data_IF_832792175227
#
_entry.id   IF_832792175227
#
_cell.length_a   1.000
_cell.length_b   1.000
_cell.length_c   1.000
_cell.angle_alpha   90.00
_cell.angle_beta   90.00
_cell.angle_gamma   90.00
#
_symmetry.space_group_name_H-M   'P 1'
#
loop_
_entity.id
_entity.type
_entity.pdbx_description
1 polymer ?
#
# COMPACT_ATOMS: atom_id res chain seq x y z
N UNK A 1 -15.81 -3.65 63.15
CA UNK A 1 -16.38 -3.58 61.05
C UNK A 1 -17.56 -3.12 60.98
N UNK A 2 -17.18 -1.91 60.17
CA UNK A 2 -17.17 -2.46 58.69
C UNK A 2 -16.44 -1.21 57.40
N UNK A 3 -15.03 -1.33 57.35
CA UNK A 3 -14.87 -0.05 56.79
C UNK A 3 -14.79 -0.76 55.11
N UNK A 4 -14.45 -2.18 54.88
CA UNK A 4 -14.07 -2.85 54.27
C UNK A 4 -14.96 -2.90 52.66
N UNK A 5 -16.08 -2.56 52.45
CA UNK A 5 -17.30 -2.55 51.71
C UNK A 5 -17.37 -1.62 50.65
N UNK A 6 -16.36 -0.32 50.93
CA UNK A 6 -16.33 0.66 49.83
C UNK A 6 -15.42 1.23 48.71
N UNK A 7 -15.15 0.16 49.06
CA UNK A 7 -13.57 -0.03 48.17
C UNK A 7 -13.69 -0.34 46.65
N UNK A 8 -14.93 -1.14 46.17
CA UNK A 8 -15.43 -2.26 45.53
C UNK A 8 -15.90 -1.67 43.96
N UNK A 9 -16.25 -0.61 44.51
CA UNK A 9 -17.27 0.16 43.52
C UNK A 9 -16.56 1.17 42.76
N UNK A 10 -15.55 1.66 42.50
CA UNK A 10 -14.92 2.37 41.70
C UNK A 10 -13.66 1.90 41.03
N UNK A 11 -13.25 1.22 40.75
CA UNK A 11 -12.61 0.06 39.67
C UNK A 11 -13.07 -0.23 38.40
N UNK A 12 -14.72 -0.22 38.84
CA UNK A 12 -15.53 -0.94 37.52
C UNK A 12 -16.03 -0.34 36.50
N UNK A 13 -15.74 0.85 36.51
CA UNK A 13 -16.29 2.15 35.61
C UNK A 13 -15.58 3.01 34.77
N UNK A 14 -14.22 2.68 34.90
CA UNK A 14 -13.21 3.19 34.45
C UNK A 14 -12.63 2.63 33.30
N UNK A 15 -12.47 1.06 33.34
CA UNK A 15 -11.77 0.64 32.58
C UNK A 15 -12.55 0.04 31.06
N UNK A 16 -13.84 0.49 30.55
CA UNK A 16 -14.61 0.15 29.58
C UNK A 16 -14.37 1.23 28.83
N UNK A 17 -14.22 2.59 28.82
CA UNK A 17 -13.61 3.68 27.59
C UNK A 17 -12.42 3.96 27.30
N UNK A 18 -11.57 3.18 28.26
CA UNK A 18 -10.01 3.24 27.75
C UNK A 18 -9.58 1.57 27.37
N UNK A 19 -10.60 0.57 26.93
CA UNK A 19 -10.15 -0.34 26.59
C UNK A 19 -10.65 -0.39 25.21
N UNK A 20 -11.97 0.26 25.21
CA UNK A 20 -12.49 0.62 23.75
C UNK A 20 -11.60 1.65 22.89
N UNK A 21 -10.63 2.25 23.21
CA UNK A 21 -9.70 3.57 22.46
C UNK A 21 -8.36 2.40 22.26
N UNK A 22 -8.19 1.11 22.20
CA UNK A 22 -7.09 0.06 21.84
C UNK A 22 -7.61 -0.65 21.14
N UNK A 23 -8.87 -1.31 20.82
CA UNK A 23 -9.35 -1.89 19.41
C UNK A 23 -9.11 -1.11 18.54
N UNK A 24 -8.50 -1.32 17.00
CA UNK A 24 -8.14 -0.99 15.68
C UNK A 24 -8.18 0.21 15.69
N UNK A 25 -6.59 0.87 15.67
CA UNK A 25 -6.13 1.55 14.76
C UNK A 25 -5.09 0.71 14.35
N UNK A 26 -5.32 -0.68 13.12
CA UNK A 26 -4.05 -1.06 12.75
C UNK A 26 -3.69 -0.27 11.45
N UNK A 27 -2.33 -0.40 11.44
CA UNK A 27 -1.91 0.25 10.20
C UNK A 27 -2.29 0.07 9.32
N UNK A 28 -2.74 1.63 8.97
CA UNK A 28 -3.57 1.17 7.49
C UNK A 28 -2.56 1.07 6.44
N UNK A 29 -2.31 0.34 5.52
CA UNK A 29 -1.16 -0.02 4.79
C UNK A 29 -1.29 0.84 3.60
N UNK A 30 -0.01 1.65 3.54
CA UNK A 30 0.09 2.20 2.16
C UNK A 30 0.44 1.00 1.05
N UNK A 31 0.31 1.05 -0.05
CA UNK A 31 0.48 0.23 -1.01
C UNK A 31 0.76 1.14 -2.60
N UNK A 32 2.37 0.48 -3.12
CA UNK A 32 2.18 1.15 -4.42
C UNK A 32 3.76 0.82 -5.11
N UNK A 33 3.99 1.31 -6.04
CA UNK A 33 5.82 1.22 -6.60
C UNK A 33 5.67 2.30 -7.67
N UNK A 34 6.86 2.29 -7.95
CA UNK A 34 7.29 3.55 -9.67
C UNK A 34 6.68 2.78 -10.75
N UNK A 35 5.51 3.86 -11.38
CA UNK A 35 4.82 3.24 -12.78
C UNK A 35 5.76 4.41 -13.60
N UNK A 36 6.57 5.25 -13.49
CA UNK A 36 7.16 5.64 -14.33
C UNK A 36 8.53 6.28 -14.29
N UNK A 37 9.60 6.37 -13.84
CA UNK A 37 10.17 5.02 -14.85
C UNK A 37 9.72 3.50 -14.24
N UNK A 38 9.30 2.59 -14.94
CA UNK A 38 8.63 1.42 -14.62
C UNK A 38 9.38 0.50 -13.44
N UNK A 39 9.13 0.33 -12.39
CA UNK A 39 10.09 -0.47 -11.22
C UNK A 39 9.97 -1.84 -11.84
N UNK A 40 11.22 -2.73 -11.57
CA UNK A 40 11.39 -4.34 -11.51
C UNK A 40 10.12 -5.23 -11.43
N UNK A 41 9.52 -5.26 -10.32
CA UNK A 41 7.97 -5.54 -9.36
C UNK A 41 7.15 -5.29 -10.33
N UNK A 42 6.95 -4.29 -10.90
CA UNK A 42 5.80 -3.75 -11.87
C UNK A 42 6.13 -4.13 -12.97
N UNK A 43 7.04 -4.20 -13.53
CA UNK A 43 7.13 -4.76 -15.09
C UNK A 43 6.84 -6.25 -15.04
N UNK A 44 7.56 -6.62 -13.84
CA UNK A 44 7.43 -8.32 -13.82
C UNK A 44 5.82 -9.11 -14.11
N UNK A 45 5.17 -8.09 -13.42
CA UNK A 45 3.80 -8.00 -13.24
C UNK A 45 3.39 -8.11 -14.50
N UNK A 46 3.71 -6.37 -15.15
CA UNK A 46 3.13 -6.32 -16.58
C UNK A 46 3.31 -7.90 -17.98
N UNK A 47 4.55 -8.68 -17.10
CA UNK A 47 4.83 -9.12 -18.65
C UNK A 47 4.58 -10.72 -17.86
N UNK A 48 3.70 -10.91 -16.97
CA UNK A 48 2.53 -11.82 -16.15
C UNK A 48 3.47 -12.44 -15.22
N UNK A 49 2.55 -12.78 -13.95
CA UNK A 49 3.68 -13.45 -13.12
C UNK A 49 4.22 -14.82 -13.44
N UNK A 50 2.82 -15.66 -14.01
CA UNK A 50 2.86 -16.94 -14.38
C UNK A 50 3.92 -17.39 -15.47
N UNK A 51 4.03 -16.66 -16.12
CA UNK A 51 5.01 -17.20 -17.55
C UNK A 51 5.78 -15.68 -18.03
N UNK A 52 6.43 -14.70 -17.37
CA UNK A 52 7.24 -13.92 -18.08
C UNK A 52 8.02 -13.49 -19.11
N UNK A 53 8.18 -12.98 -19.85
CA UNK A 53 8.95 -13.19 -20.59
C UNK A 53 10.21 -12.71 -20.55
N UNK A 54 11.10 -11.89 -20.12
CA UNK A 54 12.00 -11.62 -20.01
C UNK A 54 12.78 -12.57 -19.23
N UNK A 55 14.20 -12.79 -19.61
CA UNK A 55 14.60 -13.33 -18.66
C UNK A 55 15.56 -12.89 -17.19
N UNK A 56 15.24 -11.64 -17.51
CA UNK A 56 15.62 -11.12 -15.66
C UNK A 56 14.08 -11.51 -14.49
N UNK A 57 12.95 -11.21 -15.43
CA UNK A 57 11.53 -11.31 -14.68
C UNK A 57 11.33 -13.10 -14.32
N UNK A 58 11.93 -13.78 -15.37
CA UNK A 58 11.67 -15.13 -15.51
C UNK A 58 12.56 -15.93 -14.02
N UNK A 59 14.34 -15.04 -14.03
CA UNK A 59 14.81 -15.62 -13.07
C UNK A 59 14.39 -14.78 -11.69
N UNK A 60 13.38 -13.86 -11.52
CA UNK A 60 12.79 -13.02 -10.80
C UNK A 60 12.36 -14.30 -9.65
N UNK A 61 11.03 -14.85 -11.00
CA UNK A 61 10.09 -15.81 -10.44
C UNK A 61 10.34 -16.97 -9.84
N UNK A 62 11.52 -17.58 -10.37
CA UNK A 62 12.63 -18.85 -10.35
C UNK A 62 13.16 -18.57 -8.81
N UNK A 63 13.51 -17.62 -8.37
CA UNK A 63 14.48 -17.17 -6.83
C UNK A 63 13.14 -17.07 -5.66
N UNK A 64 11.92 -15.85 -6.19
CA UNK A 64 11.31 -15.41 -5.37
C UNK A 64 9.74 -16.24 -5.25
N UNK A 65 9.20 -16.92 -6.52
CA UNK A 65 7.99 -17.37 -6.73
C UNK A 65 7.28 -16.35 -7.25
N UNK A 66 6.02 -16.31 -7.40
CA UNK A 66 5.11 -15.79 -8.02
C UNK A 66 4.51 -14.55 -7.59
N UNK A 67 3.78 -14.76 -6.28
CA UNK A 67 3.56 -14.17 -4.82
C UNK A 67 4.16 -12.77 -5.16
N UNK A 68 4.94 -12.30 -4.82
CA UNK A 68 5.42 -11.29 -4.86
C UNK A 68 5.58 -10.16 -6.24
N UNK A 69 5.07 -10.63 -7.48
CA UNK A 69 4.27 -9.97 -8.34
C UNK A 69 3.34 -9.62 -8.24
N UNK A 70 2.11 -10.62 -7.69
CA UNK A 70 1.02 -10.23 -7.06
C UNK A 70 0.70 -9.44 -6.13
N UNK A 71 1.65 -9.42 -5.49
CA UNK A 71 2.27 -8.11 -4.36
C UNK A 71 3.02 -7.03 -4.61
N UNK A 72 2.90 -6.69 -5.77
CA UNK A 72 3.88 -5.58 -6.90
C UNK A 72 3.98 -4.53 -5.43
N UNK A 73 2.14 -3.88 -5.20
CA UNK A 73 2.73 -2.56 -4.46
C UNK A 73 3.00 -2.39 -2.83
N UNK A 74 3.54 -4.08 -2.27
CA UNK A 74 3.74 -4.37 -1.29
C UNK A 74 5.29 -4.88 -0.78
N UNK A 75 6.45 -4.57 -1.22
CA UNK A 75 7.74 -3.75 -1.44
C UNK A 75 7.71 -2.64 0.20
N UNK A 76 7.49 -3.14 1.25
CA UNK A 76 7.62 -2.44 2.48
C UNK A 76 8.39 -2.71 3.57
N UNK A 77 8.66 -1.69 4.53
CA UNK A 77 9.26 -2.27 6.16
C UNK A 77 8.19 -1.65 6.78
N UNK A 78 7.66 -2.16 7.61
CA UNK A 78 5.99 -1.08 8.47
C UNK A 78 7.10 -0.54 9.58
N UNK A 79 8.26 -0.77 9.91
CA UNK A 79 8.64 0.13 10.95
C UNK A 79 9.92 0.69 10.66
N UNK A 80 10.19 1.49 9.88
CA UNK A 80 10.98 2.09 9.13
C UNK A 80 11.64 3.25 9.59
N UNK A 81 10.30 4.20 9.32
CA UNK A 81 11.01 4.86 10.30
C UNK A 81 11.63 6.01 10.56
N UNK A 82 12.43 6.42 9.20
CA UNK A 82 13.42 6.92 8.45
C UNK A 82 14.66 6.13 7.95
N UNK A 83 14.54 5.32 9.16
CA UNK A 83 15.99 4.01 9.09
C UNK A 83 16.51 3.09 8.51
N UNK A 84 16.66 3.44 7.00
CA UNK A 84 16.52 2.95 6.03
C UNK A 84 17.80 2.16 5.67
N UNK A 85 18.96 2.76 5.96
CA UNK A 85 19.73 2.48 5.84
C UNK A 85 20.70 1.05 6.72
N UNK A 86 19.78 1.52 8.26
CA UNK A 86 20.09 0.73 9.19
C UNK A 86 19.42 -0.65 9.19
N UNK A 87 17.91 -0.65 8.47
CA UNK A 87 17.51 -1.79 8.28
C UNK A 87 17.55 -2.44 6.91
N UNK A 88 17.82 -1.87 5.99
CA UNK A 88 18.03 -3.24 4.50
C UNK A 88 19.65 -2.43 3.87
N UNK A 89 20.20 -4.25 4.18
CA UNK A 89 21.54 -4.55 3.78
C UNK A 89 21.77 -4.11 2.35
N UNK A 90 23.39 -3.93 2.37
CA UNK A 90 23.59 -3.75 1.12
C UNK A 90 23.15 -5.30 -0.03
N UNK A 91 22.64 -5.20 -1.03
CA UNK A 91 22.40 -6.43 -1.88
C UNK A 91 21.02 -6.62 -1.56
N UNK A 92 19.90 -5.40 -0.58
CA UNK A 92 18.67 -6.15 -0.52
C UNK A 92 17.90 -4.77 -0.79
N UNK A 93 18.00 -3.80 -1.45
CA UNK A 93 17.88 -2.65 -1.38
C UNK A 93 16.48 -2.46 -2.40
N UNK A 94 16.08 -4.06 -3.42
CA UNK A 94 14.96 -3.83 -4.50
C UNK A 94 13.97 -4.74 -3.71
N UNK A 95 14.15 -5.79 -2.66
CA UNK A 95 13.18 -6.02 -1.91
C UNK A 95 12.92 -5.63 -1.04
N UNK A 96 13.48 -4.57 -0.69
CA UNK A 96 13.74 -3.96 0.94
C UNK A 96 14.26 -4.90 2.15
N UNK A 97 15.35 -5.84 1.60
CA UNK A 97 15.08 -7.01 3.10
C UNK A 97 14.03 -8.48 2.93
N UNK A 98 13.08 -7.80 2.19
CA UNK A 98 11.81 -8.82 2.35
C UNK A 98 12.33 -9.83 2.24
N UNK A 99 12.53 -10.99 2.67
CA UNK A 99 12.38 -12.79 1.56
C UNK A 99 11.26 -12.78 0.75
N UNK A 100 10.14 -12.42 0.41
CA UNK A 100 9.38 -12.61 -0.29
C UNK A 100 9.81 -12.03 -1.91
N UNK A 101 9.91 -10.85 -1.49
CA UNK A 101 10.43 -10.07 -2.86
C UNK A 101 12.46 -9.80 -3.11
N UNK A 102 13.05 -11.32 -2.75
CA UNK A 102 14.12 -11.53 -3.02
C UNK A 102 14.42 -11.70 -4.65
N UNK A 103 13.98 -12.01 -5.30
CA UNK A 103 13.85 -12.23 -6.59
C UNK A 103 14.17 -10.81 -7.59
N UNK A 104 13.72 -9.75 -6.95
CA UNK A 104 14.07 -7.94 -7.39
C UNK A 104 15.49 -8.05 -6.91
N UNK A 105 16.24 -8.44 -6.41
CA UNK A 105 17.78 -8.31 -6.06
C UNK A 105 18.64 -8.99 -6.84
N UNK A 106 18.18 -9.62 -7.50
CA UNK A 106 19.27 -10.12 -8.69
C UNK A 106 20.04 -9.41 -9.09
N UNK A 107 21.18 -9.51 -9.32
CA UNK A 107 22.41 -8.52 -10.12
C UNK A 107 22.56 -9.43 -11.63
N UNK A 108 21.66 -8.09 -12.53
CA UNK A 108 21.55 -8.55 -13.84
C UNK A 108 21.43 -7.54 -14.78
N UNK A 109 22.36 -7.51 -15.73
CA UNK A 109 22.12 -6.59 -16.47
C UNK A 109 21.17 -6.80 -17.60
N UNK A 110 20.12 -7.53 -17.44
CA UNK A 110 19.35 -8.05 -18.83
C UNK A 110 18.06 -7.12 -18.35
N UNK A 111 17.43 -6.80 -17.14
CA UNK A 111 16.66 -6.25 -16.40
C UNK A 111 15.98 -5.39 -17.35
N UNK A 112 15.12 -5.41 -17.99
CA UNK A 112 13.73 -4.31 -18.51
C UNK A 112 13.94 -2.68 -18.42
N UNK A 113 14.61 -2.02 -19.08
CA UNK A 113 14.76 -1.05 -18.82
C UNK A 113 13.79 0.49 -19.42
N UNK A 114 13.47 1.28 -18.40
CA UNK A 114 12.66 2.17 -19.19
C UNK A 114 14.15 3.67 -20.05
N UNK A 115 13.98 3.87 -21.21
CA UNK A 115 14.70 4.80 -22.25
C UNK A 115 14.39 6.07 -21.42
N UNK A 116 15.97 6.93 -21.21
CA UNK A 116 15.85 8.09 -20.53
C UNK A 116 16.69 8.63 -20.92
N UNK A 117 16.46 10.80 -20.43
CA UNK A 117 17.43 11.32 -20.80
C UNK A 117 17.77 12.20 -19.73
N UNK A 118 18.97 13.22 -19.71
CA UNK A 118 19.40 13.88 -18.53
C UNK A 118 18.58 14.61 -18.76
N UNK A 119 18.38 15.70 -17.64
CA UNK A 119 17.17 16.72 -17.46
C UNK A 119 16.25 16.74 -16.58
N UNK A 120 15.08 17.41 -17.00
CA UNK A 120 13.81 17.43 -16.19
C UNK A 120 13.08 16.57 -16.34
N UNK A 121 12.48 15.48 -15.67
CA UNK A 121 11.96 14.20 -15.33
C UNK A 121 10.39 14.30 -14.43
N UNK A 122 9.49 13.75 -14.72
CA UNK A 122 8.41 13.78 -14.40
C UNK A 122 8.27 11.86 -13.67
N UNK A 123 8.11 11.97 -12.69
CA UNK A 123 8.07 10.88 -12.33
C UNK A 123 6.18 10.47 -12.00
N UNK A 124 6.17 9.06 -11.96
CA UNK A 124 5.15 8.31 -11.23
C UNK A 124 4.57 7.34 -10.21
N UNK A 125 4.54 7.48 -9.45
CA UNK A 125 4.35 6.51 -8.63
C UNK A 125 3.09 5.34 -8.16
N UNK A 126 2.66 4.84 -8.71
CA UNK A 126 1.52 4.05 -9.07
C UNK A 126 1.00 3.66 -7.28
N UNK A 127 0.23 4.29 -6.82
CA UNK A 127 -0.91 3.49 -5.55
C UNK A 127 -2.47 3.52 -5.29
N UNK A 128 -2.31 1.82 -5.09
CA UNK A 128 -3.77 1.35 -4.64
C UNK A 128 -4.43 2.02 -3.33
N UNK A 129 -4.04 2.73 -2.37
CA UNK A 129 -3.81 3.61 -1.16
C UNK A 129 -3.13 4.58 -0.68
N UNK A 130 -3.22 5.36 -0.90
CA UNK A 130 -2.56 6.85 -1.14
C UNK A 130 -2.54 7.35 0.78
N UNK A 131 -1.18 7.87 0.97
CA UNK A 131 -1.29 7.86 2.16
C UNK A 131 -0.32 9.80 2.00
N UNK A 132 -0.04 10.06 3.34
CA UNK A 132 1.10 11.64 3.62
C UNK A 132 2.51 10.81 3.12
N UNK A 133 3.10 11.30 2.86
CA UNK A 133 4.81 11.26 3.07
C UNK A 133 5.16 12.09 2.05
N UNK A 134 6.97 11.43 2.39
CA UNK A 134 7.83 12.05 1.55
C UNK A 134 8.60 10.72 0.20
N UNK A 135 8.48 11.30 -0.87
CA UNK A 135 9.33 10.75 -1.72
C UNK A 135 10.68 11.28 -1.87
N UNK A 136 11.57 10.55 -1.91
CA UNK A 136 12.39 10.91 -1.82
C UNK A 136 13.77 9.35 -3.08
N UNK A 137 13.37 10.39 -4.15
CA UNK A 137 14.37 9.26 -5.56
C UNK A 137 16.03 9.18 -5.63
N UNK A 138 16.72 8.78 -5.42
CA UNK A 138 18.19 8.65 -5.72
C UNK A 138 18.52 7.62 -6.97
N UNK A 139 19.74 8.17 -7.34
CA UNK A 139 20.10 7.26 -8.58
C UNK A 139 21.48 6.91 -8.44
N UNK A 140 22.07 5.80 -9.17
CA UNK A 140 23.53 5.21 -9.59
C UNK A 140 24.39 6.17 -9.89
N UNK A 141 25.39 6.02 -9.02
CA UNK A 141 26.71 6.99 -9.37
C UNK A 141 27.45 6.35 -10.51
N UNK A 142 27.67 6.94 -11.21
CA UNK A 142 28.71 6.82 -12.41
C UNK A 142 29.72 5.67 -12.07
N UNK A 143 29.54 4.98 -12.86
CA UNK A 143 30.76 3.42 -12.63
C UNK A 143 30.03 2.54 -12.42
N UNK A 144 28.47 2.39 -11.82
CA UNK A 144 27.52 1.53 -11.49
C UNK A 144 27.42 0.19 -12.29
N UNK A 145 27.39 -0.60 -11.89
CA UNK A 145 27.63 -1.94 -12.25
C UNK A 145 26.60 -3.26 -11.87
N UNK A 146 25.56 -3.10 -13.21
CA UNK A 146 24.42 -3.46 -13.10
C UNK A 146 24.31 -5.23 -12.83
N UNK A 147 25.33 -5.99 -13.05
CA UNK A 147 25.59 -7.49 -12.59
C UNK A 147 26.87 -7.56 -11.71
N UNK A 148 26.36 -6.42 -10.47
CA UNK A 148 26.75 -6.42 -8.87
C UNK A 148 25.78 -6.13 -8.02
N UNK A 149 25.41 -6.89 -6.66
CA UNK A 149 24.07 -6.74 -6.12
C UNK A 149 24.32 -5.06 -5.69
N UNK A 150 22.81 -4.55 -5.31
CA UNK A 150 23.58 -3.36 -5.66
C UNK A 150 23.24 -2.95 -3.90
N UNK A 151 24.09 -1.73 -3.74
CA UNK A 151 24.89 -1.48 -2.17
C UNK A 151 24.27 0.46 -2.04
N UNK A 152 24.05 0.69 -0.54
CA UNK A 152 23.90 2.03 -0.41
C UNK A 152 24.76 2.87 -1.05
N UNK A 153 25.94 2.20 -0.97
CA UNK A 153 27.43 2.89 -1.25
C UNK A 153 27.38 3.60 -3.17
N UNK A 154 26.55 2.68 -3.76
CA UNK A 154 26.33 2.50 -5.27
C UNK A 154 25.29 4.15 -5.54
N UNK A 155 24.78 4.32 -4.73
CA UNK A 155 23.61 5.04 -4.66
C UNK A 155 24.18 6.95 -4.64
N UNK A 156 23.88 7.57 -5.14
CA UNK A 156 24.22 9.09 -4.92
C UNK A 156 23.15 9.84 -3.96
N UNK A 157 23.33 9.56 -2.43
CA UNK A 157 22.54 9.85 -1.17
C UNK A 157 22.51 11.46 -1.18
N UNK A 158 23.70 11.99 -1.65
CA UNK A 158 23.95 13.49 -1.66
C UNK A 158 23.05 14.15 -2.02
N UNK A 159 22.74 13.10 -3.50
CA UNK A 159 22.31 14.53 -4.33
C UNK A 159 20.71 13.94 -4.93
N UNK A 160 19.68 13.66 -3.77
CA UNK A 160 18.74 12.78 -4.55
C UNK A 160 18.18 13.37 -6.17
N UNK A 161 17.59 13.02 -7.36
CA UNK A 161 17.14 13.70 -8.37
C UNK A 161 15.34 13.76 -8.04
N UNK A 162 14.99 13.64 -7.10
CA UNK A 162 13.58 14.14 -6.67
C UNK A 162 13.68 13.93 -5.44
N UNK A 163 12.85 14.95 -4.47
CA UNK A 163 12.40 14.79 -3.21
C UNK A 163 11.21 15.81 -3.29
N UNK A 164 10.06 15.43 -2.87
CA UNK A 164 8.15 15.56 -2.87
C UNK A 164 8.00 15.05 -1.24
N UNK A 165 7.41 16.11 -0.98
CA UNK A 165 5.99 15.67 0.11
C UNK A 165 4.65 15.94 -0.06
N UNK A 166 3.66 15.12 0.20
CA UNK A 166 2.58 14.60 -0.21
C UNK A 166 2.39 15.54 -1.63
N UNK A 167 2.69 14.62 -2.52
CA UNK A 167 2.25 14.74 -4.08
C UNK A 167 0.25 14.52 -4.05
N UNK A 168 0.02 14.94 -5.25
CA UNK A 168 -1.18 14.60 -5.21
C UNK A 168 -1.17 13.62 -5.89
N UNK A 169 -2.17 12.72 -5.58
CA UNK A 169 -2.42 11.32 -6.00
C UNK A 169 -3.63 11.50 -7.08
N UNK A 170 -4.15 12.17 -8.15
CA UNK A 170 -5.11 12.51 -8.75
C UNK A 170 -4.92 11.05 -10.01
N UNK A 171 -6.11 10.00 -10.03
CA UNK A 171 -6.14 8.97 -11.05
C UNK A 171 -5.12 7.64 -10.21
N UNK A 172 -4.91 7.86 -9.18
CA UNK A 172 -4.41 6.47 -8.03
C UNK A 172 -3.10 6.44 -8.82
N UNK A 173 -2.16 7.44 -9.01
CA UNK A 173 -0.95 7.95 -9.33
C UNK A 173 -0.27 9.56 -8.44
N UNK A 174 0.66 9.13 -7.97
CA UNK A 174 1.79 10.70 -7.10
C UNK A 174 2.11 11.20 -8.66
N UNK A 175 2.10 12.23 -8.91
CA UNK A 175 3.22 12.71 -9.71
C UNK A 175 3.55 13.97 -9.43
N UNK A 176 5.14 13.91 -9.45
CA UNK A 176 6.17 14.81 -9.04
C UNK A 176 7.59 15.01 -10.24
N UNK A 177 7.84 16.05 -9.75
CA UNK A 177 8.86 16.42 -10.69
C UNK A 177 10.78 16.37 -10.21
N UNK A 178 11.37 16.20 -11.10
CA UNK A 178 12.82 15.95 -10.56
C UNK A 178 13.58 16.10 -11.53
N UNK A 179 14.58 16.32 -11.37
CA UNK A 179 16.21 16.39 -12.51
C UNK A 179 17.43 14.96 -12.39
N UNK A 180 16.98 14.30 -13.60
CA UNK A 180 18.14 13.16 -14.27
C UNK A 180 19.91 14.21 -14.19
N UNK A 181 20.65 14.25 -13.41
CA UNK A 181 21.79 14.63 -14.00
C UNK A 181 22.58 13.86 -15.11
N UNK A 182 23.46 14.30 -15.81
CA UNK A 182 24.26 14.09 -17.12
C UNK A 182 24.78 12.66 -16.35
N UNK A 183 24.36 11.15 -17.36
CA UNK A 183 24.93 10.00 -17.00
C UNK A 183 24.84 9.46 -18.64
N UNK A 184 25.61 8.26 -18.51
CA UNK A 184 25.36 7.10 -19.97
C UNK A 184 24.96 5.83 -19.69
N UNK A 185 24.34 4.96 -20.27
CA UNK A 185 24.58 3.39 -20.05
C UNK A 185 23.43 3.55 -19.16
N UNK A 186 23.64 1.98 -18.61
CA UNK A 186 22.11 1.63 -17.48
C UNK A 186 22.44 2.15 -16.30
N UNK A 187 21.58 2.46 -15.51
CA UNK A 187 21.32 2.69 -14.72
C UNK A 187 20.31 2.33 -13.35
N UNK A 188 20.16 2.31 -12.19
CA UNK A 188 18.85 2.36 -11.28
C UNK A 188 18.89 3.65 -10.82
N UNK A 189 17.29 3.68 -10.34
CA UNK A 189 16.45 4.36 -10.18
C UNK A 189 15.94 4.05 -8.37
N UNK A 190 16.35 4.54 -7.26
CA UNK A 190 15.83 3.96 -6.21
C UNK A 190 14.84 4.93 -5.07
N UNK A 191 13.48 4.60 -5.54
CA UNK A 191 12.61 5.26 -4.42
C UNK A 191 12.35 5.18 -3.22
N UNK A 192 12.44 5.71 -2.37
CA UNK A 192 11.85 5.85 -1.25
C UNK A 192 10.87 6.50 -0.71
N UNK A 193 9.41 5.81 -0.31
CA UNK A 193 8.82 6.75 -0.01
C UNK A 193 8.40 6.55 1.59
N UNK A 194 8.88 7.28 2.26
CA UNK A 194 8.50 7.20 3.84
C UNK A 194 7.03 8.38 4.05
N UNK A 195 6.54 7.36 4.57
CA UNK A 195 5.10 8.22 5.13
C UNK A 195 5.37 9.34 6.38
N UNK A 196 4.50 9.66 6.73
CA UNK A 196 3.96 10.71 7.99
C UNK A 196 3.16 10.85 9.13
N UNK A 197 2.07 9.74 8.76
CA UNK A 197 1.63 9.32 9.00
C UNK A 197 1.62 7.97 10.00
N UNK A 198 2.79 7.14 9.66
CA UNK A 198 2.94 5.81 10.04
C UNK A 198 4.59 5.89 9.95
N UNK A 199 5.02 4.67 10.72
CA UNK A 199 6.62 4.89 10.40
C UNK A 199 6.98 4.03 9.14
N UNK A 200 5.83 3.27 8.47
CA UNK A 200 6.18 2.10 7.37
C UNK A 200 6.90 3.20 6.57
N UNK A 201 7.47 2.63 5.10
CA UNK A 201 8.26 3.40 4.42
C UNK A 201 7.82 2.24 3.16
N UNK A 202 7.95 2.67 1.75
CA UNK A 202 7.81 2.01 0.60
C UNK A 202 9.41 1.71 -0.15
N UNK A 203 9.33 1.23 -0.98
CA UNK A 203 10.89 0.63 -1.86
C UNK A 203 10.47 0.24 -3.05
N UNK A 204 11.38 0.93 -4.38
CA UNK A 204 10.92 0.76 -5.76
C UNK A 204 12.40 1.01 -6.36
N UNK A 205 13.10 0.25 -7.39
CA UNK A 205 14.33 -0.05 -8.05
C UNK A 205 13.57 -0.38 -9.39
N UNK A 206 13.79 0.93 -10.03
CA UNK A 206 13.31 0.99 -11.64
C UNK A 206 14.73 0.87 -12.36
N UNK A 207 15.27 0.32 -13.22
CA UNK A 207 16.39 0.19 -13.88
C UNK A 207 15.75 1.30 -15.34
N UNK A 208 17.08 2.14 -15.68
CA UNK A 208 17.05 2.72 -16.70
C UNK A 208 18.16 3.24 -17.77
N UNK A 209 17.74 3.55 -19.22
CA UNK A 209 19.46 3.78 -19.63
C UNK A 209 19.13 4.91 -20.48
N UNK A 210 20.49 5.45 -19.72
CA UNK A 210 20.65 6.87 -20.32
C UNK A 210 21.19 7.00 -21.75
N UNK A 211 20.66 8.01 -22.56
CA UNK A 211 20.92 7.81 -23.90
C UNK A 211 20.29 7.40 -25.13
N UNK A 212 19.40 6.85 -25.05
CA UNK A 212 18.23 5.73 -25.85
C UNK A 212 17.72 6.87 -26.60
N UNK A 213 18.69 7.64 -27.52
CA UNK A 213 17.57 7.41 -28.89
C UNK A 213 18.26 6.60 -29.79
N UNK A 214 17.49 6.21 -30.50
CA UNK A 214 17.75 4.80 -31.30
C UNK A 214 18.72 5.10 -32.46
N UNK A 215 20.03 4.47 -31.70
CA UNK A 215 21.15 4.67 -33.09
C UNK A 215 21.83 3.38 -32.46
N UNK A 216 21.92 2.83 -33.43
CA UNK A 216 22.34 1.36 -33.61
C UNK A 216 24.31 1.55 -33.51
N UNK A 217 24.66 0.86 -33.28
CA UNK A 217 26.03 0.74 -33.39
C UNK A 217 26.67 -0.75 -31.83
N UNK A 218 27.15 -1.65 -32.49
CA UNK A 218 28.29 -2.44 -31.85
C UNK A 218 28.38 -2.42 -30.36
N UNK A 219 27.64 -3.59 -30.08
CA UNK A 219 28.06 -4.20 -28.57
C UNK A 219 27.31 -5.63 -28.77
N UNK A 220 27.93 -6.84 -28.47
CA UNK A 220 27.61 -7.46 -28.72
C UNK A 220 26.62 -8.68 -27.65
N UNK A 221 25.96 -7.92 -26.85
CA UNK A 221 24.76 -8.17 -25.75
C UNK A 221 23.68 -7.59 -26.44
N UNK A 222 22.65 -8.36 -26.53
CA UNK A 222 21.21 -7.90 -26.74
C UNK A 222 20.95 -7.04 -26.32
N UNK A 223 20.18 -5.90 -26.98
CA UNK A 223 19.91 -4.42 -26.12
C UNK A 223 18.01 -5.10 -24.89
N UNK A 224 18.73 -5.04 -23.66
CA UNK A 224 17.51 -5.13 -22.69
C UNK A 224 16.61 -5.00 -23.17
N UNK A 225 14.97 -5.51 -23.09
CA UNK A 225 13.61 -5.42 -23.07
C UNK A 225 13.45 -4.02 -22.87
N UNK A 226 12.25 -3.58 -23.73
CA UNK A 226 12.07 -2.10 -23.21
C UNK A 226 10.90 -2.10 -21.73
N UNK A 227 11.30 -1.72 -20.57
CA UNK A 227 9.95 -2.02 -19.67
C UNK A 227 8.70 -0.99 -20.00
N UNK A 228 7.88 -1.73 -19.45
CA UNK A 228 6.59 -0.95 -19.23
C UNK A 228 5.79 -1.34 -18.62
N UNK A 229 4.74 -0.85 -18.18
CA UNK A 229 3.83 -0.64 -16.50
C UNK A 229 2.42 -1.46 -16.87
N UNK A 230 2.28 -1.92 -15.32
CA UNK A 230 0.96 -2.93 -16.04
C UNK A 230 -0.49 -2.00 -16.14
N UNK A 231 -0.69 -3.01 -17.39
CA UNK A 231 -2.31 -2.13 -17.76
C UNK A 231 -3.38 -2.01 -16.29
N UNK A 232 -4.37 -1.05 -16.25
CA UNK A 232 -5.23 -1.18 -15.82
C UNK A 232 -6.38 -2.84 -15.02
N UNK A 233 -6.19 -3.79 -16.68
CA UNK A 233 -6.64 -5.10 -16.71
C UNK A 233 -6.38 -5.60 -16.05
N UNK A 234 -4.37 -5.30 -16.33
CA UNK A 234 -4.21 -6.62 -15.69
C UNK A 234 -3.76 -6.55 -13.92
N UNK A 235 -4.20 -5.32 -13.38
CA UNK A 235 -4.04 -5.19 -11.82
C UNK A 235 -5.17 -5.75 -11.38
N UNK A 236 -6.47 -5.02 -11.97
CA UNK A 236 -7.91 -5.88 -11.61
C UNK A 236 -7.66 -7.41 -12.17
N UNK A 237 -7.34 -7.98 -12.68
CA UNK A 237 -7.15 -9.39 -13.21
C UNK A 237 -6.53 -10.37 -12.25
N UNK A 238 -5.69 -9.99 -11.62
CA UNK A 238 -4.47 -9.98 -10.36
C UNK A 238 -5.17 -9.67 -9.41
N UNK A 239 -6.02 -8.72 -8.58
CA UNK A 239 -6.27 -8.09 -7.56
C UNK A 239 -6.62 -9.36 -6.92
N UNK A 240 -7.45 -10.15 -7.06
CA UNK A 240 -7.18 -11.56 -6.34
C UNK A 240 -6.64 -12.49 -5.96
N UNK A 241 -5.15 -12.28 -6.44
CA UNK A 241 -4.12 -13.09 -6.41
C UNK A 241 -3.52 -12.40 -5.16
N UNK A 242 -3.60 -11.35 -4.86
CA UNK A 242 -2.56 -10.51 -4.17
C UNK A 242 -3.16 -10.60 -2.92
N UNK A 243 -2.33 -11.18 -1.86
CA UNK A 243 -2.23 -11.07 -0.32
C UNK A 243 -2.37 -9.70 0.48
N UNK A 244 -1.73 -8.44 -0.58
CA UNK A 244 -1.80 -7.25 -0.13
C UNK A 244 -3.39 -6.76 0.15
N UNK A 245 -3.66 -6.12 1.19
CA UNK A 245 -4.61 -5.37 1.46
C UNK A 245 -4.60 -3.88 0.90
N UNK A 246 -5.77 -3.94 -0.40
CA UNK A 246 -5.93 -2.65 -1.18
C UNK A 246 -7.40 -1.99 -0.76
N UNK A 247 -7.72 -2.41 0.11
CA UNK A 247 -8.82 -1.80 0.31
C UNK A 247 -9.60 -1.95 1.71
N UNK A 248 -8.67 -2.69 2.86
CA UNK A 248 -8.79 -3.34 4.10
C UNK A 248 -8.94 -1.98 5.47
N UNK A 249 -10.09 -1.30 5.84
CA UNK A 249 -9.71 -0.52 7.31
C UNK A 249 -9.66 -1.83 8.25
N UNK A 250 -8.08 -2.36 8.45
CA UNK A 250 -7.79 -3.37 9.02
C UNK A 250 -9.14 -4.20 10.36
N UNK A 251 -8.89 -4.66 9.92
CA UNK A 251 -9.85 -5.71 9.76
C UNK A 251 -8.98 -7.10 10.74
N UNK A 252 -9.58 -7.49 11.71
CA UNK A 252 -8.32 -8.52 12.57
C UNK A 252 -7.62 -9.69 12.02
N UNK A 253 -7.21 -9.49 10.88
CA UNK A 253 -6.91 -11.22 9.94
C UNK A 253 -5.41 -11.07 10.61
N UNK A 254 -5.06 -12.09 11.34
CA UNK A 254 -3.50 -12.31 11.99
C UNK A 254 -2.61 -12.78 10.74
N UNK A 255 -3.27 -12.73 9.99
CA UNK A 255 -2.43 -13.32 8.33
C UNK A 255 -1.96 -12.15 8.03
N UNK A 256 -2.11 -11.16 8.17
CA UNK A 256 -1.62 -9.91 7.70
C UNK A 256 -0.44 -9.33 8.68
N UNK A 257 0.10 -10.17 9.33
CA UNK A 257 1.34 -10.09 10.21
C UNK A 257 2.72 -10.61 9.56
N UNK A 258 3.72 -10.08 9.20
CA UNK A 258 5.00 -10.75 8.35
C UNK A 258 5.93 -11.13 9.52
N UNK A 259 5.04 -11.73 10.49
CA UNK A 259 6.25 -12.77 11.36
C UNK A 259 6.46 -14.07 11.03
N UNK A 260 7.63 -14.74 10.79
CA UNK A 260 7.32 -16.38 10.54
C UNK A 260 6.55 -17.32 11.93
N UNK A 261 5.64 -17.23 11.38
CA UNK A 261 5.00 -18.55 12.96
C UNK A 261 5.93 -19.63 12.67
N UNK A 262 6.25 -20.17 13.86
CA UNK A 262 7.00 -21.65 13.15
C UNK A 262 5.58 -22.73 13.92
N UNK A 263 5.58 -23.75 12.36
CA UNK A 263 4.31 -24.45 12.69
C UNK A 263 3.93 -25.24 13.76
N UNK A 264 2.57 -25.44 13.41
CA UNK A 264 2.34 -26.76 15.05
C UNK A 264 2.44 -27.87 13.97
N UNK A 265 3.12 -28.83 15.22
CA UNK A 265 2.29 -30.15 14.99
C UNK A 265 1.27 -30.62 15.32
N UNK A 266 0.98 -31.80 14.12
CA UNK A 266 -0.10 -32.35 13.97
C UNK A 266 -1.00 -32.76 15.52
N UNK A 267 -2.56 -32.95 15.36
CA UNK A 267 -3.11 -34.01 15.69
C UNK A 267 -4.58 -33.65 14.87
N UNK A 268 -4.79 -34.90 14.24
CA UNK A 268 -6.12 -35.03 13.51
C UNK A 268 -7.93 -34.86 14.20
N UNK A 269 -8.53 -34.80 13.81
CA UNK A 269 -9.95 -35.24 14.05
C UNK A 269 -11.39 -34.25 13.08
N UNK A 270 -11.72 -34.44 12.10
CA UNK A 270 -12.69 -34.81 12.22
C UNK A 270 -13.75 -34.17 12.26
N UNK A 271 -15.24 -33.73 11.74
CA UNK A 271 -16.47 -34.05 11.91
C UNK A 271 -16.94 -32.89 10.71
N UNK A 272 -18.17 -33.90 10.22
CA UNK A 272 -18.77 -33.93 8.86
C UNK A 272 -20.55 -32.69 8.82
N UNK A 273 -20.18 -32.22 7.80
CA UNK A 273 -21.79 -31.90 7.16
C UNK A 273 -23.39 -31.39 8.21
N UNK A 274 -23.93 -30.43 7.55
CA UNK A 274 -25.12 -30.32 7.22
C UNK A 274 -25.23 -29.77 5.88
N UNK A 275 -26.17 -30.12 5.43
CA UNK A 275 -27.23 -30.01 4.20
C UNK A 275 -28.17 -29.43 4.90
N UNK A 276 -29.07 -28.63 4.51
CA UNK A 276 -30.19 -28.88 3.77
C UNK A 276 -30.64 -28.04 2.37
N UNK A 277 -31.38 -29.04 1.87
CA UNK A 277 -32.19 -28.63 0.51
C UNK A 277 -33.85 -28.18 0.83
N UNK A 278 -33.77 -27.01 -0.07
CA UNK A 278 -35.30 -27.05 -0.94
C UNK A 278 -34.76 -26.87 -2.40
N UNK A 279 -35.23 -27.96 -3.02
CA UNK A 279 -36.00 -28.54 -4.28
C UNK A 279 -37.18 -27.49 -4.75
N UNK A 280 -37.95 -27.58 -5.64
CA UNK A 280 -37.87 -27.54 -6.96
C UNK A 280 -38.72 -26.41 -7.89
N UNK A 281 -38.36 -26.25 -9.21
CA UNK A 281 -39.50 -26.56 -10.10
C UNK A 281 -39.06 -26.09 -11.51
N UNK A 282 -38.21 -26.95 -12.39
CA UNK A 282 -38.52 -26.70 -13.84
C UNK A 282 -39.66 -26.42 -14.66
N UNK A 283 -39.22 -25.75 -15.71
CA UNK A 283 -40.27 -25.94 -17.41
C UNK A 283 -39.55 -24.71 -18.27
N UNK A 284 -39.16 -25.95 -18.62
CA UNK A 284 -39.51 -26.17 -20.23
C UNK A 284 -38.69 -25.25 -21.58
N UNK A 285 -38.27 -25.46 -22.89
CA UNK A 285 -37.62 -25.07 -23.48
C UNK A 285 -38.28 -24.04 -24.70
N UNK A 286 -37.79 -23.17 -25.30
CA UNK A 286 -37.84 -23.13 -27.10
C UNK A 286 -39.07 -22.12 -27.69
N UNK A 287 -38.69 -21.10 -28.18
CA UNK A 287 -39.15 -20.80 -29.32
C UNK A 287 -38.34 -19.27 -30.15
N UNK A 288 -38.45 -19.62 -31.48
CA UNK A 288 -37.02 -18.75 -32.27
C UNK A 288 -37.63 -17.49 -32.88
N UNK A 289 -36.57 -16.40 -33.12
CA UNK A 289 -36.74 -15.47 -33.90
C UNK A 289 -37.11 -13.99 -34.21
N UNK A 290 -35.98 -13.51 -34.31
CA UNK A 290 -35.67 -12.59 -35.35
C UNK A 290 -36.09 -10.90 -34.52
N UNK A 291 -35.24 -10.28 -35.00
CA UNK A 291 -34.14 -8.50 -34.66
C UNK A 291 -35.51 -7.61 -35.84
N UNK A 292 -35.62 -6.33 -35.79
CA UNK A 292 -34.14 -5.15 -35.99
C UNK A 292 -34.00 -4.31 -35.33
N UNK A 293 -33.00 -3.73 -34.82
CA UNK A 293 -32.79 -2.54 -34.92
C UNK A 293 -33.46 -1.15 -35.23
N UNK A 294 -33.57 0.17 -35.01
CA UNK A 294 -32.76 1.26 -35.85
C UNK A 294 -31.85 2.17 -35.26
N UNK A 295 -30.64 2.35 -35.59
CA UNK A 295 -30.29 3.70 -36.25
C UNK A 295 -30.20 4.95 -35.74
N UNK A 296 -28.94 5.25 -35.75
CA UNK A 296 -28.48 6.77 -34.93
C UNK A 296 -29.05 8.22 -35.64
N UNK A 297 -28.62 9.14 -34.86
CA UNK A 297 -28.20 10.28 -35.21
C UNK A 297 -29.38 11.77 -34.96
N UNK A 298 -28.47 12.70 -34.74
CA UNK A 298 -27.22 13.56 -33.89
C UNK A 298 -27.94 14.61 -33.29
N UNK A 299 -26.93 15.14 -32.03
CA UNK A 299 -26.80 16.09 -31.36
C UNK A 299 -27.67 17.50 -31.16
N UNK A 300 -27.94 17.85 -30.53
CA UNK A 300 -27.72 19.04 -29.19
C UNK A 300 -27.21 19.36 -28.38
N UNK A 301 -26.60 20.70 -27.89
CA UNK A 301 -26.00 20.96 -26.53
C UNK A 301 -27.01 21.35 -25.15
N UNK A 302 -26.82 20.54 -24.47
CA UNK A 302 -27.13 21.11 -22.37
C UNK A 302 -26.13 21.38 -21.68
N UNK A 303 -26.54 23.05 -21.17
CA UNK A 303 -25.69 23.35 -20.25
C UNK A 303 -25.26 23.03 -18.98
N UNK A 304 -24.15 23.58 -18.10
CA UNK A 304 -24.08 23.12 -16.78
C UNK A 304 -25.08 23.06 -15.43
N UNK A 305 -25.10 22.52 -15.14
CA UNK A 305 -25.75 22.85 -13.61
C UNK A 305 -26.17 21.49 -12.75
N UNK A 306 -25.16 21.50 -11.58
CA UNK A 306 -25.25 20.74 -10.50
C UNK A 306 -25.69 19.00 -10.04
N UNK A 307 -24.59 18.47 -9.58
CA UNK A 307 -24.59 17.43 -8.14
C UNK A 307 -24.41 15.67 -9.07
N UNK A 308 -23.94 15.76 -9.42
CA UNK A 308 -23.07 13.95 -9.16
C UNK A 308 -23.10 13.58 -7.93
N UNK A 309 -23.18 12.60 -7.75
CA UNK A 309 -23.34 11.62 -6.70
C UNK A 309 -21.81 11.82 -5.79
N UNK A 310 -21.73 12.36 -4.85
CA UNK A 310 -20.64 12.15 -3.90
C UNK A 310 -20.83 10.92 -3.54
N UNK A 311 -19.80 10.08 -3.23
CA UNK A 311 -20.10 8.69 -1.90
C UNK A 311 -21.11 8.91 -0.63
N UNK A 312 -21.72 8.26 -0.61
CA UNK A 312 -22.60 7.62 0.24
C UNK A 312 -20.96 7.71 1.43
N UNK A 313 -20.95 8.44 2.47
CA UNK A 313 -20.40 8.30 3.75
C UNK A 313 -21.70 7.32 4.46
N UNK A 314 -21.40 6.09 4.48
CA UNK A 314 -22.08 5.27 5.67
C UNK A 314 -22.92 5.83 6.97
N UNK A 315 -23.40 6.64 6.77
CA UNK A 315 -24.43 7.33 8.28
C UNK A 315 -25.69 7.22 7.98
N UNK A 316 -26.07 5.61 8.61
CA UNK A 316 -27.33 5.65 8.96
C UNK A 316 -27.98 7.21 9.93
N UNK A 317 -28.98 7.12 9.42
CA UNK A 317 -29.81 7.98 10.43
C UNK A 317 -29.95 8.00 11.95
N UNK A 318 -28.97 7.31 12.61
CA UNK A 318 -28.57 7.13 14.23
C UNK A 318 -27.09 8.00 14.50
N UNK A 319 -26.69 8.57 13.54
CA UNK A 319 -24.89 9.18 13.48
C UNK A 319 -25.46 10.26 14.23
N UNK A 320 -26.54 11.48 13.95
CA UNK A 320 -26.64 12.24 14.38
C UNK A 320 -26.58 12.16 16.09
N UNK A 321 -27.51 10.91 16.64
CA UNK A 321 -27.75 10.67 17.67
C UNK A 321 -27.06 9.99 18.75
N UNK A 322 -26.10 9.07 18.12
CA UNK A 322 -24.96 8.69 18.61
C UNK A 322 -23.89 9.85 19.27
N UNK A 323 -23.85 10.69 18.12
CA UNK A 323 -22.79 12.30 18.48
C UNK A 323 -23.39 13.03 19.27
N UNK A 324 -24.71 13.33 19.29
CA UNK A 324 -25.82 13.74 20.57
C UNK A 324 -25.59 13.05 21.88
N UNK A 325 -25.41 12.14 21.71
CA UNK A 325 -25.38 11.05 23.14
C UNK A 325 -23.80 11.04 24.08
N UNK A 326 -23.22 11.01 23.11
CA UNK A 326 -21.85 11.48 23.82
C UNK A 326 -21.75 12.50 24.37
N UNK A 327 -21.64 13.74 23.48
CA UNK A 327 -21.80 14.82 24.12
C UNK A 327 -22.39 15.27 25.54
N UNK A 328 -23.82 14.60 25.31
CA UNK A 328 -24.80 14.16 26.89
C UNK A 328 -23.97 13.54 27.88
N UNK A 329 -23.18 12.58 27.46
CA UNK A 329 -22.49 11.54 28.50
C UNK A 329 -21.49 12.37 29.19
N UNK A 330 -21.01 13.31 28.31
CA UNK A 330 -19.05 13.52 28.43
C UNK A 330 -20.15 14.79 29.91
N UNK A 331 -20.90 15.67 29.24
CA UNK A 331 -21.85 17.01 29.85
C UNK A 331 -22.06 16.25 31.30
N UNK A 332 -22.61 15.41 31.29
CA UNK A 332 -23.22 14.74 33.13
C UNK A 332 -21.80 14.22 33.52
N UNK A 333 -21.03 13.56 32.96
CA UNK A 333 -19.94 12.98 33.79
C UNK A 333 -19.31 13.94 34.32
N UNK A 334 -18.81 15.45 33.75
CA UNK A 334 -18.14 16.19 34.22
C UNK A 334 -18.97 17.67 35.52
N UNK A 335 -20.26 17.59 35.17
CA UNK A 335 -21.38 18.19 36.04
C UNK A 335 -20.88 16.83 37.11
N UNK A 336 -21.12 15.86 37.78
CA UNK A 336 -21.00 15.08 38.70
C UNK A 336 -19.66 15.05 39.61
N UNK A 337 -18.22 15.34 38.90
CA UNK A 337 -17.04 15.40 39.00
C UNK A 337 -17.06 16.96 40.09
N UNK A 338 -17.51 18.16 39.03
CA UNK A 338 -17.66 19.30 39.94
C UNK A 338 -18.32 19.61 40.92
N UNK A 339 -19.26 18.45 41.29
CA UNK A 339 -20.44 18.90 42.48
C UNK A 339 -19.38 18.03 43.43
N UNK A 340 -18.66 17.07 43.20
CA UNK A 340 -18.10 16.10 44.06
C UNK A 340 -17.13 16.69 44.41
N UNK A 341 -16.39 17.14 44.26
CA UNK A 341 -15.17 18.32 44.42
C UNK A 341 -15.69 19.68 45.45
N UNK A 342 -16.72 20.13 44.79
CA UNK A 342 -17.50 21.17 46.00
C UNK A 342 -17.42 20.55 47.21
N UNK A 343 -18.13 19.18 46.73
CA UNK A 343 -19.18 18.92 48.42
C UNK A 343 -17.51 18.30 49.31
N UNK A 344 -16.26 18.16 48.88
CA UNK A 344 -15.20 17.68 49.89
C UNK A 344 -14.80 18.77 50.31
N UNK A 345 -14.63 20.20 49.76
CA UNK A 345 -14.06 21.05 49.60
C UNK A 345 -14.82 21.68 51.01
N UNK A 346 -16.58 21.66 51.12
CA UNK A 346 -16.95 22.18 51.82
C UNK A 346 -17.27 21.14 53.17
N UNK A 347 -16.88 20.05 53.37
CA UNK A 347 -17.29 19.13 54.37
C UNK A 347 -15.12 19.07 55.18
N UNK A 348 -14.35 19.67 54.54
CA UNK A 348 -13.33 19.99 55.49
C UNK A 348 -12.63 21.17 56.04
N UNK A 349 -13.45 22.32 55.60
CA UNK A 349 -13.58 23.41 56.51
C UNK A 349 -13.77 23.75 57.91
N UNK A 350 -14.26 22.44 58.63
CA UNK A 350 -15.05 22.58 59.76
C UNK A 350 -15.10 21.92 61.40
N UNK A 351 -13.64 22.06 61.52
CA UNK A 351 -12.68 21.56 62.99
C UNK A 351 -11.59 22.30 62.99
N UNK A 352 -11.68 23.64 63.69
CA UNK A 352 -10.70 24.79 63.94
C UNK A 352 -11.29 25.40 64.69
N UNK A 353 -11.32 25.52 66.32
CA UNK A 353 -11.24 26.13 67.13
C UNK A 353 -12.16 25.49 68.62
#
# INVERSE_FOLDING_TARGET
>A
MPVRRKAAALVALGIPPLALTALAAAPASAHGSLGDPVSRVAQCYAEGPESPESAACEAAVATGGTQALYDWNGVRIGDADGRHQELIPDGKLCSAGNEEFKGLDLPRADWPATSVRSGSYTFKYRVTAPHKGTFTVYLTKPGYDPAKPLAWGDLDLEHPVATTTDPAAPGGSYTFSGTLPERSGKHLLYAVWQRSDSPEAFYSCSDVTFGGGASGGGGGSAPAPAASAPTERQLADGAGKSTIENHGHGDADARTATDPTTGPTGDAATEAASETASETAEQSAADRAAQPAPVDEPNRPKAAGASTDLAETGGDGSTPYLAAGGAAALALGSAALFASVRRRAAAGGGRGR
#
